data_IF_192554618468
#
_entry.id   IF_192554618468
#
_cell.length_a   1.000
_cell.length_b   1.000
_cell.length_c   1.000
_cell.angle_alpha   90.00
_cell.angle_beta   90.00
_cell.angle_gamma   90.00
#
_symmetry.space_group_name_H-M   'P 1'
#
loop_
_entity.id
_entity.type
_entity.pdbx_description
1 polymer ?
#
# COMPACT_ATOMS: atom_id res chain seq x y z
N UNK A 1 62.35 -28.31 61.48
CA UNK A 1 61.37 -28.84 60.62
C UNK A 1 60.94 -27.71 59.51
N UNK A 2 61.35 -27.84 58.64
CA UNK A 2 61.31 -26.42 57.08
C UNK A 2 59.36 -26.07 57.08
N UNK A 3 59.83 -24.90 56.62
CA UNK A 3 59.17 -24.01 55.72
C UNK A 3 57.76 -24.41 54.84
N UNK A 4 56.74 -23.57 54.90
CA UNK A 4 56.38 -23.34 53.10
C UNK A 4 55.46 -22.40 53.76
N UNK A 5 56.22 -21.04 53.46
CA UNK A 5 55.08 -19.47 53.09
C UNK A 5 54.14 -20.15 51.92
N UNK A 6 53.11 -20.16 51.50
CA UNK A 6 52.76 -19.81 49.56
C UNK A 6 52.06 -18.49 49.56
N UNK A 7 52.58 -17.99 49.13
CA UNK A 7 52.05 -16.83 48.35
C UNK A 7 51.03 -17.23 47.00
N UNK A 8 50.02 -16.52 46.95
CA UNK A 8 48.80 -16.57 46.15
C UNK A 8 49.05 -15.44 45.42
N UNK A 9 49.40 -15.39 44.59
CA UNK A 9 49.61 -14.19 43.36
C UNK A 9 48.63 -14.72 42.00
N UNK A 10 47.46 -14.17 42.30
CA UNK A 10 46.27 -15.04 41.37
C UNK A 10 45.68 -12.88 40.88
N UNK A 11 45.47 -12.71 39.79
CA UNK A 11 46.28 -11.88 38.46
C UNK A 11 45.48 -10.71 38.23
N UNK A 12 45.77 -9.84 38.49
CA UNK A 12 45.21 -8.12 38.24
C UNK A 12 45.13 -8.22 37.02
N UNK A 13 45.91 -9.06 35.83
CA UNK A 13 45.97 -8.58 34.74
C UNK A 13 45.12 -8.97 33.39
N UNK A 14 43.63 -9.69 34.15
CA UNK A 14 42.25 -9.87 33.69
C UNK A 14 41.51 -9.18 33.35
N UNK A 15 41.49 -7.79 34.25
CA UNK A 15 40.62 -6.95 33.98
C UNK A 15 40.47 -6.09 32.64
N UNK A 16 41.92 -6.01 32.32
CA UNK A 16 42.63 -4.75 31.50
C UNK A 16 41.86 -5.08 29.83
N UNK A 17 41.74 -6.77 29.64
CA UNK A 17 41.39 -7.39 28.22
C UNK A 17 40.16 -7.32 27.88
N UNK A 18 38.92 -7.17 29.33
CA UNK A 18 37.60 -6.88 28.68
C UNK A 18 36.78 -5.45 28.49
N UNK A 19 38.08 -4.60 29.00
CA UNK A 19 37.42 -2.97 28.66
C UNK A 19 37.89 -2.76 27.21
N UNK A 20 38.86 -3.49 26.57
CA UNK A 20 39.16 -3.17 24.99
C UNK A 20 38.67 -3.81 23.94
N UNK A 21 37.71 -4.49 23.71
CA UNK A 21 36.42 -5.19 23.29
C UNK A 21 35.35 -4.82 23.60
N UNK A 22 34.86 -3.12 23.90
CA UNK A 22 33.87 -2.01 23.62
C UNK A 22 34.51 -1.67 22.42
N UNK A 23 34.26 -2.33 21.48
CA UNK A 23 34.81 -1.71 20.06
C UNK A 23 33.39 -1.05 20.43
N UNK A 24 33.53 0.17 19.70
CA UNK A 24 32.62 1.60 19.69
C UNK A 24 31.98 1.11 18.35
N UNK A 25 30.70 0.40 18.79
CA UNK A 25 29.62 0.66 17.44
C UNK A 25 28.89 2.12 17.64
N UNK A 26 29.77 3.19 16.86
CA UNK A 26 29.51 4.10 16.70
C UNK A 26 28.11 4.05 16.16
N UNK A 27 27.44 4.48 17.45
CA UNK A 27 25.66 4.46 16.41
C UNK A 27 25.35 5.73 15.73
N UNK A 28 25.76 5.53 14.57
CA UNK A 28 25.74 6.53 13.46
C UNK A 28 24.34 7.29 13.83
N UNK A 29 24.85 8.84 14.14
CA UNK A 29 23.35 9.61 13.72
C UNK A 29 23.52 10.88 12.92
N UNK A 30 22.04 11.42 12.72
CA UNK A 30 22.47 12.69 11.67
C UNK A 30 21.88 13.68 12.73
N UNK A 31 21.93 15.14 12.47
CA UNK A 31 21.15 16.32 13.51
C UNK A 31 19.94 16.76 12.60
N UNK A 32 19.65 16.29 11.90
CA UNK A 32 18.30 17.01 11.47
C UNK A 32 17.42 15.81 10.74
N UNK A 33 16.10 16.20 10.66
CA UNK A 33 14.94 15.19 9.84
C UNK A 33 14.90 15.12 8.11
N UNK A 34 15.97 15.46 7.92
CA UNK A 34 15.61 15.50 5.91
C UNK A 34 15.97 14.43 6.01
N UNK A 35 14.84 14.31 4.44
CA UNK A 35 15.25 13.15 4.03
C UNK A 35 16.35 12.41 3.65
N UNK A 36 17.32 13.26 2.80
CA UNK A 36 18.60 12.67 2.48
C UNK A 36 19.63 12.11 3.47
N UNK A 37 19.43 12.71 4.66
CA UNK A 37 20.30 12.65 5.83
C UNK A 37 20.32 11.48 6.62
N UNK A 38 18.30 11.13 6.68
CA UNK A 38 17.98 9.74 7.11
C UNK A 38 18.87 8.60 5.78
N UNK A 39 18.02 8.95 4.71
CA UNK A 39 18.28 8.04 3.56
C UNK A 39 19.64 7.34 3.64
N UNK A 40 21.05 8.30 3.87
CA UNK A 40 22.34 8.16 4.10
C UNK A 40 22.66 7.37 5.37
N UNK A 41 21.83 7.63 6.27
CA UNK A 41 21.97 6.56 7.64
C UNK A 41 21.59 5.16 7.46
N UNK A 42 20.55 5.14 6.41
CA UNK A 42 19.82 3.68 6.69
C UNK A 42 20.51 2.88 5.34
N UNK A 43 21.06 3.62 4.57
CA UNK A 43 21.29 3.17 3.52
C UNK A 43 22.77 3.57 2.86
N UNK A 44 23.90 2.97 3.71
CA UNK A 44 24.80 3.06 2.97
C UNK A 44 25.46 3.22 1.52
N UNK A 45 25.80 4.37 0.72
CA UNK A 45 26.19 4.31 -0.52
C UNK A 45 25.07 5.22 -1.37
N UNK A 46 23.72 5.09 -0.57
CA UNK A 46 23.45 5.93 -1.51
C UNK A 46 22.98 7.51 -1.37
N UNK A 47 22.71 7.95 -2.97
CA UNK A 47 23.10 9.53 -3.21
C UNK A 47 21.65 9.69 -4.14
N UNK A 48 21.65 10.59 -4.63
CA UNK A 48 20.52 11.99 -4.77
C UNK A 48 20.55 11.56 -6.35
N UNK A 49 21.42 10.99 -7.04
CA UNK A 49 21.57 10.71 -8.61
C UNK A 49 20.78 9.24 -8.97
N UNK A 50 19.96 9.48 -9.79
CA UNK A 50 18.59 7.90 -9.94
C UNK A 50 19.93 7.15 -10.38
N UNK A 51 21.12 7.11 -10.98
CA UNK A 51 22.52 5.82 -11.38
C UNK A 51 22.38 4.99 -10.11
N UNK A 52 22.87 6.42 -9.21
CA UNK A 52 23.86 5.41 -8.01
C UNK A 52 22.66 5.38 -6.76
N UNK A 53 21.82 5.67 -6.59
CA UNK A 53 20.31 5.34 -5.48
C UNK A 53 20.04 3.54 -5.45
N UNK A 54 20.79 2.95 -6.40
CA UNK A 54 20.86 1.81 -6.12
C UNK A 54 21.08 0.86 -5.10
N UNK A 55 20.00 0.20 -4.17
CA UNK A 55 20.71 -0.86 -3.16
C UNK A 55 20.02 -1.72 -2.93
N UNK A 56 21.36 -2.83 -3.21
CA UNK A 56 21.31 -4.54 -2.90
C UNK A 56 20.31 -4.66 -1.49
N UNK A 57 19.33 -5.64 -2.25
CA UNK A 57 18.57 -5.64 -0.89
C UNK A 57 19.18 -5.90 0.67
N UNK A 58 18.51 -5.45 1.09
CA UNK A 58 18.57 -5.76 3.08
C UNK A 58 18.12 -7.04 2.77
N UNK A 59 19.15 -8.16 3.67
CA UNK A 59 18.86 -9.43 3.52
C UNK A 59 17.21 -9.35 3.82
N UNK A 60 16.59 -9.94 2.66
CA UNK A 60 14.88 -9.68 2.88
C UNK A 60 15.12 -11.18 3.81
N UNK A 61 13.97 -10.98 4.89
CA UNK A 61 13.03 -12.10 5.57
C UNK A 61 12.21 -11.94 4.71
N UNK A 62 11.78 -12.32 3.57
CA UNK A 62 10.67 -11.91 3.23
C UNK A 62 10.63 -13.19 2.05
N UNK A 63 9.62 -13.74 1.64
CA UNK A 63 9.65 -14.65 0.50
C UNK A 63 9.47 -13.61 -0.35
N UNK A 64 10.12 -13.53 -1.45
CA UNK A 64 9.26 -13.36 -2.89
C UNK A 64 7.63 -13.47 -3.18
N UNK A 65 6.66 -12.72 -3.27
CA UNK A 65 5.47 -13.54 -4.31
C UNK A 65 5.96 -14.70 -4.78
N UNK A 66 5.28 -15.46 -4.62
CA UNK A 66 5.43 -17.19 -5.15
C UNK A 66 5.30 -16.94 -6.65
N UNK A 67 5.26 -15.85 -7.49
CA UNK A 67 5.21 -15.78 -8.91
C UNK A 67 6.81 -15.31 -9.24
N UNK A 68 7.32 -14.36 -8.63
CA UNK A 68 8.92 -14.46 -8.59
C UNK A 68 9.95 -15.66 -9.02
N UNK A 69 10.36 -15.68 -9.78
CA UNK A 69 11.45 -16.68 -9.89
C UNK A 69 12.73 -16.93 -8.81
N UNK A 70 13.66 -17.38 -8.60
CA UNK A 70 14.26 -17.67 -7.42
C UNK A 70 15.36 -16.17 -7.43
N UNK A 71 15.38 -15.36 -7.63
CA UNK A 71 16.58 -14.34 -8.01
C UNK A 71 17.55 -14.01 -6.55
N UNK A 72 18.22 -14.09 -6.91
CA UNK A 72 19.58 -14.72 -5.88
C UNK A 72 19.65 -12.91 -4.76
N UNK A 73 19.40 -11.88 -5.16
CA UNK A 73 19.36 -10.83 -5.47
C UNK A 73 18.77 -9.68 -5.75
N UNK A 74 17.44 -9.09 -5.00
CA UNK A 74 16.80 -7.81 -6.05
C UNK A 74 17.17 -7.07 -5.74
N UNK A 75 17.28 -6.12 -7.06
CA UNK A 75 18.03 -5.01 -6.87
C UNK A 75 16.71 -3.77 -7.04
N UNK A 76 16.93 -3.31 -5.83
CA UNK A 76 15.83 -1.97 -5.74
C UNK A 76 16.60 -0.30 -5.65
N UNK A 77 15.68 0.60 -6.42
CA UNK A 77 15.94 1.93 -6.49
C UNK A 77 15.01 2.47 -5.12
N UNK A 78 16.25 2.62 -4.13
CA UNK A 78 15.28 3.50 -3.00
C UNK A 78 15.02 5.15 -3.06
N UNK A 79 13.79 5.17 -2.82
CA UNK A 79 13.02 6.56 -2.86
C UNK A 79 12.18 6.93 -1.30
N UNK A 80 13.19 8.04 -0.83
CA UNK A 80 12.34 8.50 -0.08
C UNK A 80 11.13 8.86 -0.14
N UNK A 81 10.14 8.74 0.85
CA UNK A 81 8.79 9.04 0.47
C UNK A 81 8.26 10.57 1.53
N UNK A 82 8.27 10.08 2.55
CA UNK A 82 7.87 11.01 3.79
C UNK A 82 8.93 10.42 4.85
N UNK A 83 8.73 11.39 5.73
CA UNK A 83 9.39 11.70 6.98
C UNK A 83 8.37 12.35 8.24
N UNK A 84 7.83 11.36 8.72
CA UNK A 84 6.84 11.99 10.07
C UNK A 84 7.30 11.89 11.19
N UNK A 85 7.11 13.14 11.93
CA UNK A 85 7.33 13.14 13.72
C UNK A 85 6.14 12.37 14.15
N UNK A 86 6.37 11.66 14.51
CA UNK A 86 5.20 10.77 15.70
C UNK A 86 5.23 11.60 17.49
N UNK A 87 6.10 11.42 17.82
CA UNK A 87 6.11 12.93 18.84
C UNK A 87 7.71 13.73 18.83
N UNK A 88 7.88 14.29 20.35
CA UNK A 88 9.48 14.82 20.35
C UNK A 88 10.13 14.63 20.01
N UNK A 89 10.57 13.12 20.12
CA UNK A 89 11.77 12.19 20.04
C UNK A 89 11.68 11.16 18.96
N UNK A 90 10.56 11.30 18.55
CA UNK A 90 10.28 10.06 17.42
C UNK A 90 9.97 10.37 16.14
N UNK A 91 10.78 9.57 15.11
CA UNK A 91 9.98 10.09 13.49
C UNK A 91 10.15 8.42 12.98
N UNK A 92 9.60 8.74 12.17
CA UNK A 92 9.85 7.43 11.26
C UNK A 92 10.37 8.15 9.70
N UNK A 93 11.03 7.39 8.57
CA UNK A 93 11.33 7.63 7.25
C UNK A 93 10.27 6.09 6.52
N UNK A 94 9.92 6.64 5.52
CA UNK A 94 9.29 6.08 5.06
C UNK A 94 9.76 6.22 3.62
N UNK A 95 9.65 4.81 2.94
CA UNK A 95 10.75 4.79 1.36
C UNK A 95 9.81 3.56 0.61
N UNK A 96 10.02 4.46 -0.61
CA UNK A 96 9.64 3.12 -2.13
C UNK A 96 10.81 2.39 -2.26
N UNK A 97 10.78 0.75 -2.42
CA UNK A 97 11.73 0.81 -3.38
C UNK A 97 11.09 0.14 -5.26
N UNK A 98 12.00 0.70 -5.83
CA UNK A 98 11.53 0.24 -7.40
C UNK A 98 12.17 -0.49 -7.82
N UNK A 99 11.65 -1.96 -8.01
CA UNK A 99 12.11 -3.03 -8.46
C UNK A 99 13.32 -2.32 -9.97
N UNK A 100 14.64 -2.48 -10.41
CA UNK A 100 14.84 -2.28 -11.42
C UNK A 100 14.90 -3.34 -12.87
N UNK A 101 14.33 -4.88 -12.16
CA UNK A 101 13.35 -5.66 -13.03
C UNK A 101 12.32 -5.32 -13.36
N UNK A 102 11.72 -4.83 -14.59
CA UNK A 102 10.26 -5.04 -14.85
C UNK A 102 9.23 -6.30 -14.18
N UNK A 103 7.95 -5.84 -14.39
CA UNK A 103 7.17 -6.56 -13.75
C UNK A 103 7.14 -7.04 -12.43
N UNK A 104 7.89 -6.50 -11.71
CA UNK A 104 7.93 -6.72 -10.01
C UNK A 104 7.61 -5.80 -9.45
N UNK A 105 6.79 -6.49 -8.22
CA UNK A 105 6.11 -4.80 -7.78
C UNK A 105 6.98 -4.10 -7.23
N UNK A 106 6.38 -2.70 -6.63
CA UNK A 106 6.98 -1.63 -5.69
C UNK A 106 6.85 -2.42 -4.54
N UNK A 107 7.75 -1.89 -3.48
CA UNK A 107 8.28 -1.87 -1.81
C UNK A 107 8.12 -0.67 -1.14
N UNK A 108 6.95 -1.05 -0.25
CA UNK A 108 7.39 -0.34 0.88
C UNK A 108 7.81 -0.40 2.43
N UNK A 109 8.96 0.40 2.82
CA UNK A 109 9.52 0.17 3.96
C UNK A 109 9.81 1.12 4.52
N UNK A 110 9.93 0.98 6.29
CA UNK A 110 10.24 1.84 7.13
C UNK A 110 10.89 1.87 7.99
N UNK A 111 11.11 2.84 8.54
CA UNK A 111 12.35 2.84 9.29
C UNK A 111 12.56 4.23 10.70
N UNK A 112 12.83 3.96 11.94
CA UNK A 112 12.14 4.56 13.21
C UNK A 112 13.32 5.11 13.64
N UNK A 113 13.16 6.40 14.17
CA UNK A 113 14.81 7.18 14.40
C UNK A 113 14.13 7.92 15.88
N UNK A 114 15.18 7.66 16.60
CA UNK A 114 14.77 8.11 18.38
C UNK A 114 15.88 9.17 18.35
N UNK A 115 15.11 10.27 18.82
CA UNK A 115 16.76 11.51 19.13
C UNK A 115 16.70 11.26 20.75
N UNK A 116 18.42 11.25 21.08
CA UNK A 116 18.88 11.39 22.06
C UNK A 116 19.95 12.54 22.01
N UNK A 117 19.20 13.46 22.41
CA UNK A 117 19.90 15.16 22.50
C UNK A 117 19.99 15.74 21.26
N UNK A 118 20.58 16.21 20.28
CA UNK A 118 20.50 16.97 19.40
C UNK A 118 20.24 15.85 18.07
N UNK A 119 20.64 14.87 18.36
CA UNK A 119 21.24 13.77 17.15
C UNK A 119 20.14 12.50 17.35
N UNK A 120 19.63 12.21 15.94
CA UNK A 120 18.68 11.23 15.25
C UNK A 120 19.40 9.86 14.98
N UNK A 121 19.31 8.71 15.97
CA UNK A 121 19.72 7.61 15.42
C UNK A 121 18.76 6.39 15.70
N UNK A 122 19.09 6.01 14.40
CA UNK A 122 17.98 4.46 13.57
C UNK A 122 17.69 3.94 14.61
N UNK A 123 16.52 3.29 15.34
CA UNK A 123 16.01 2.24 16.43
C UNK A 123 15.95 1.06 15.97
N UNK A 124 14.87 1.63 14.88
CA UNK A 124 14.13 0.06 14.50
C UNK A 124 13.91 -0.40 12.59
N UNK A 125 13.45 -0.81 12.37
CA UNK A 125 13.53 -0.65 10.63
C UNK A 125 12.59 -2.17 10.42
N UNK A 126 11.06 -1.84 9.38
CA UNK A 126 10.51 -2.73 8.74
C UNK A 126 10.88 -3.08 7.06
N UNK A 127 11.93 -3.51 6.87
CA UNK A 127 12.24 -3.57 5.62
C UNK A 127 11.32 -4.15 4.42
N UNK A 128 10.29 -4.41 4.86
CA UNK A 128 9.12 -4.89 4.11
C UNK A 128 7.90 -4.95 4.60
N UNK A 129 7.24 -3.27 4.75
CA UNK A 129 6.01 -3.17 4.79
C UNK A 129 4.80 -3.77 4.08
N UNK A 130 5.39 -3.62 3.14
CA UNK A 130 3.93 -4.08 1.50
C UNK A 130 5.04 -4.74 0.37
N UNK A 131 4.50 -5.25 -0.16
CA UNK A 131 4.78 -5.20 -1.97
C UNK A 131 3.20 -5.15 -2.78
N UNK A 132 2.96 -4.04 -3.28
CA UNK A 132 1.97 -3.25 -4.10
C UNK A 132 1.90 -4.64 -4.83
N UNK A 133 1.40 -5.55 -5.09
CA UNK A 133 0.73 -6.26 -6.02
C UNK A 133 1.43 -6.68 -7.44
N UNK A 134 1.93 -7.83 -7.96
CA UNK A 134 2.96 -7.61 -9.73
C UNK A 134 1.76 -7.19 -10.65
N UNK A 135 2.44 -5.69 -11.17
CA UNK A 135 2.19 -4.60 -12.36
C UNK A 135 1.42 -3.32 -11.40
N UNK A 136 0.95 -3.68 -9.96
CA UNK A 136 0.77 -2.11 -9.26
C UNK A 136 1.42 -1.23 -9.01
N UNK A 137 1.46 -0.23 -9.87
CA UNK A 137 1.83 1.13 -9.65
C UNK A 137 1.47 2.24 -8.54
N UNK A 138 2.58 2.37 -7.83
CA UNK A 138 2.07 4.18 -6.64
C UNK A 138 1.83 5.21 -7.36
N UNK A 139 0.58 5.10 -7.58
CA UNK A 139 0.28 6.59 -8.39
C UNK A 139 0.60 7.98 -7.48
N UNK A 140 -0.01 7.81 -5.75
CA UNK A 140 -0.03 8.83 -4.93
C UNK A 140 0.83 7.95 -3.95
N UNK A 141 1.42 9.08 -2.75
CA UNK A 141 1.20 8.72 -1.57
C UNK A 141 1.02 9.86 -0.52
N UNK A 142 0.19 9.75 0.60
CA UNK A 142 0.20 10.99 1.70
C UNK A 142 0.01 10.32 2.58
N UNK A 143 0.16 11.28 3.93
CA UNK A 143 0.07 11.52 5.03
C UNK A 143 -1.18 11.67 5.78
N UNK A 144 -1.47 11.02 6.43
CA UNK A 144 -3.03 11.87 6.76
C UNK A 144 -2.85 10.94 8.36
N UNK A 145 -3.34 12.35 9.20
CA UNK A 145 -3.96 11.85 10.42
C UNK A 145 -5.40 11.37 10.62
N UNK A 146 -4.97 9.95 11.50
CA UNK A 146 -6.37 9.37 11.66
C UNK A 146 -7.29 9.83 13.24
N UNK A 147 -6.28 10.59 14.31
CA UNK A 147 -6.55 11.34 15.12
C UNK A 147 -5.39 12.31 15.95
N UNK A 148 -5.33 12.86 17.03
CA UNK A 148 -4.07 13.88 17.35
C UNK A 148 -2.76 12.95 17.41
N UNK A 149 -1.93 13.07 16.77
CA UNK A 149 -0.39 12.42 16.61
C UNK A 149 -0.73 10.62 16.38
N UNK A 150 -1.28 10.21 16.06
CA UNK A 150 -1.72 9.09 15.02
C UNK A 150 -1.75 9.22 13.50
N UNK A 151 -1.01 8.40 12.52
CA UNK A 151 -0.56 8.49 11.21
C UNK A 151 -1.14 7.73 10.47
N UNK A 152 -1.03 7.84 9.58
CA UNK A 152 -1.44 6.54 8.27
C UNK A 152 -0.60 7.03 7.14
N UNK A 153 -0.09 5.99 6.48
CA UNK A 153 0.86 6.26 5.16
C UNK A 153 -1.24 5.94 4.00
N UNK A 154 -1.71 6.84 3.37
CA UNK A 154 -2.46 6.54 2.29
C UNK A 154 -1.80 6.31 0.97
N UNK A 155 -1.85 4.93 0.25
CA UNK A 155 -1.21 4.57 -1.06
C UNK A 155 -2.76 4.55 -1.85
N UNK A 156 -2.27 5.50 -2.70
CA UNK A 156 -3.23 5.09 -4.09
C UNK A 156 -2.19 4.35 -5.13
N UNK A 157 -2.41 3.13 -5.47
CA UNK A 157 -1.77 2.08 -6.84
C UNK A 157 -2.78 2.05 -7.78
N UNK A 158 -2.68 1.36 -8.78
CA UNK A 158 -3.15 1.03 -9.99
C UNK A 158 -2.56 0.27 -10.48
N UNK A 159 -3.66 -0.58 -11.24
CA UNK A 159 -3.52 -1.91 -12.09
C UNK A 159 -3.70 -1.92 -13.33
N UNK A 160 -3.05 -1.87 -14.64
CA UNK A 160 -3.57 -1.85 -15.60
C UNK A 160 -3.28 -2.83 -16.32
N UNK A 161 -4.41 -3.91 -16.37
CA UNK A 161 -4.46 -5.28 -17.41
C UNK A 161 -5.17 -4.59 -18.94
N UNK A 162 -5.25 -5.19 -20.05
CA UNK A 162 -6.30 -4.81 -21.15
C UNK A 162 -7.13 -4.00 -21.03
N UNK A 163 -6.33 -2.71 -21.47
CA UNK A 163 -7.22 -1.42 -21.05
C UNK A 163 -7.82 -1.10 -19.97
N UNK A 164 -7.87 -2.16 -18.83
CA UNK A 164 -8.65 -1.64 -17.58
C UNK A 164 -8.29 -0.98 -16.77
N UNK A 165 -8.00 -0.21 -15.53
CA UNK A 165 -7.44 0.71 -15.12
C UNK A 165 -8.22 0.76 -13.63
N UNK A 166 -7.38 0.08 -12.95
CA UNK A 166 -8.05 -0.52 -11.80
C UNK A 166 -7.12 0.67 -10.88
N UNK A 167 -7.59 1.17 -9.17
CA UNK A 167 -7.10 2.28 -8.82
C UNK A 167 -7.61 1.97 -7.20
N UNK A 168 -7.06 1.44 -6.38
CA UNK A 168 -7.27 1.49 -4.73
C UNK A 168 -6.54 2.14 -4.19
N UNK A 169 -7.68 2.27 -2.82
CA UNK A 169 -6.90 3.30 -1.83
C UNK A 169 -6.43 1.95 -0.87
N UNK A 170 -5.01 1.69 -0.32
CA UNK A 170 -4.94 1.17 0.98
C UNK A 170 -4.17 2.39 2.01
N UNK A 171 -4.66 2.14 3.03
CA UNK A 171 -4.61 2.93 4.41
C UNK A 171 -3.74 1.80 5.35
N UNK A 172 -2.51 2.30 5.74
CA UNK A 172 -1.45 1.89 6.79
C UNK A 172 -1.29 2.84 8.12
N UNK A 173 -1.71 2.47 9.05
CA UNK A 173 -0.93 2.70 10.17
C UNK A 173 0.37 2.77 10.86
N UNK A 174 1.07 4.09 10.91
CA UNK A 174 2.25 4.09 11.48
C UNK A 174 2.07 3.82 13.07
N UNK A 175 2.40 3.24 13.30
CA UNK A 175 2.55 2.54 15.33
C UNK A 175 4.17 2.96 15.33
N UNK A 176 4.54 3.20 16.60
CA UNK A 176 5.58 3.19 17.48
C UNK A 176 7.18 2.92 16.82
N UNK A 177 6.63 0.97 16.35
CA UNK A 177 7.85 0.53 15.68
C UNK A 177 7.39 -0.49 14.54
N UNK A 178 5.88 -0.17 14.19
CA UNK A 178 5.72 -1.24 13.19
C UNK A 178 4.67 0.12 12.23
N UNK A 179 4.47 -0.75 10.84
CA UNK A 179 3.56 -0.77 10.13
C UNK A 179 2.09 -1.32 9.92
N UNK A 180 0.98 -1.48 10.22
CA UNK A 180 -0.16 -2.38 10.00
C UNK A 180 -0.75 -1.66 9.39
N UNK A 181 -1.95 -2.45 8.34
CA UNK A 181 -2.80 -2.42 7.40
C UNK A 181 -3.80 -2.17 8.23
N UNK A 182 -5.07 -1.09 7.79
CA UNK A 182 -6.23 -0.39 8.21
C UNK A 182 -7.52 -1.22 7.58
N UNK A 183 -7.05 -1.87 6.74
CA UNK A 183 -7.80 -3.10 6.21
C UNK A 183 -7.96 -4.60 6.10
N UNK A 184 -8.47 -5.28 5.91
CA UNK A 184 -8.33 -6.73 5.97
C UNK A 184 -7.16 -6.84 4.39
N UNK A 185 -6.53 -7.95 4.48
CA UNK A 185 -5.68 -8.41 3.47
C UNK A 185 -6.82 -8.53 2.57
N UNK A 186 -6.59 -8.04 1.27
CA UNK A 186 -7.47 -8.26 -0.06
C UNK A 186 -8.30 -7.38 0.13
N UNK A 187 -8.80 -6.35 0.98
CA UNK A 187 -9.87 -5.42 0.94
C UNK A 187 -8.94 -4.27 0.90
N UNK A 188 -9.00 -4.05 -0.05
CA UNK A 188 -8.00 -2.23 -0.67
C UNK A 188 -9.82 -1.60 -1.01
N UNK A 189 -9.78 -0.52 -0.52
CA UNK A 189 -10.87 0.13 -1.03
C UNK A 189 -10.60 0.83 -2.91
N UNK A 190 -11.62 0.37 -3.68
CA UNK A 190 -11.29 0.68 -5.23
C UNK A 190 -11.84 2.35 -4.90
N UNK A 191 -10.94 2.75 -5.94
CA UNK A 191 -10.77 4.73 -6.09
C UNK A 191 -11.55 4.58 -7.49
N UNK A 192 -10.79 3.57 -8.27
CA UNK A 192 -11.54 4.09 -9.59
C UNK A 192 -11.67 2.22 -10.09
N UNK A 193 -12.41 2.03 -10.69
CA UNK A 193 -12.85 1.33 -11.77
C UNK A 193 -13.40 1.82 -13.32
N UNK A 194 -12.30 2.00 -14.31
CA UNK A 194 -12.14 1.15 -15.29
C UNK A 194 -12.36 0.36 -16.37
N UNK A 195 -13.49 -0.03 -16.32
CA UNK A 195 -13.97 -1.12 -17.34
C UNK A 195 -13.64 -0.88 -18.45
N UNK A 196 -12.44 -0.60 -19.41
CA UNK A 196 -12.69 -0.73 -20.63
C UNK A 196 -12.09 -2.17 -21.54
N UNK A 197 -12.83 -3.01 -20.94
CA UNK A 197 -12.95 -4.31 -21.29
C UNK A 197 -13.34 -4.67 -22.01
N UNK A 198 -12.65 -4.59 -23.33
CA UNK A 198 -12.34 -4.97 -25.18
C UNK A 198 -13.40 -3.36 -25.38
N UNK A 199 -13.50 -3.66 -26.85
CA UNK A 199 -13.85 -2.47 -28.29
C UNK A 199 -15.74 -2.72 -27.78
N UNK A 200 -16.15 -3.64 -27.53
CA UNK A 200 -17.33 -3.43 -26.68
C UNK A 200 -17.94 -2.48 -25.73
N UNK A 201 -17.33 -2.18 -24.64
CA UNK A 201 -17.37 -1.71 -23.40
C UNK A 201 -17.05 0.18 -24.13
N UNK A 202 -16.23 -0.15 -24.51
CA UNK A 202 -15.75 1.30 -25.08
C UNK A 202 -17.03 1.77 -25.85
N UNK A 203 -17.54 1.21 -26.89
CA UNK A 203 -18.24 1.68 -27.75
C UNK A 203 -19.53 1.97 -27.11
N UNK A 204 -19.94 1.16 -26.26
CA UNK A 204 -21.40 1.52 -25.38
C UNK A 204 -21.24 2.47 -24.29
N UNK A 205 -19.91 2.85 -23.39
CA UNK A 205 -19.41 4.11 -23.37
C UNK A 205 -19.70 5.27 -23.70
N UNK A 206 -19.33 5.30 -24.89
CA UNK A 206 -19.17 6.34 -25.55
C UNK A 206 -20.59 6.61 -26.20
N UNK A 207 -21.57 5.82 -26.49
CA UNK A 207 -22.89 5.80 -27.13
C UNK A 207 -23.27 6.82 -26.37
N UNK A 208 -23.55 8.21 -26.72
CA UNK A 208 -24.31 9.35 -26.08
C UNK A 208 -25.87 8.79 -25.31
N UNK A 209 -25.97 10.08 -24.44
CA UNK A 209 -27.49 10.16 -23.61
C UNK A 209 -28.19 9.27 -24.29
N UNK A 210 -28.69 8.66 -25.13
CA UNK A 210 -29.87 8.63 -25.89
C UNK A 210 -30.44 7.34 -26.59
N UNK A 211 -29.51 5.92 -26.55
CA UNK A 211 -29.96 5.09 -27.01
C UNK A 211 -29.94 3.56 -26.43
N UNK A 212 -31.32 3.52 -25.92
CA UNK A 212 -31.40 1.95 -26.05
C UNK A 212 -31.19 1.33 -27.04
N UNK A 213 -29.33 0.54 -26.76
CA UNK A 213 -28.67 -0.20 -27.26
C UNK A 213 -29.46 -1.53 -27.13
N UNK A 214 -29.97 -1.82 -28.25
CA UNK A 214 -30.52 -3.76 -28.84
C UNK A 214 -29.19 -4.36 -29.50
N UNK A 215 -28.74 -5.17 -28.59
CA UNK A 215 -27.22 -6.14 -28.91
C UNK A 215 -28.47 -7.96 -29.54
N UNK A 216 -28.05 -7.99 -30.40
CA UNK A 216 -28.60 -9.37 -31.04
C UNK A 216 -27.63 -10.10 -31.44
N UNK A 217 -27.58 -11.34 -29.89
CA UNK A 217 -26.22 -12.28 -29.91
C UNK A 217 -26.60 -13.55 -30.57
N UNK A 218 -25.84 -14.58 -31.07
CA UNK A 218 -26.35 -15.77 -31.31
C UNK A 218 -26.46 -16.39 -29.47
N UNK A 219 -27.10 -17.58 -29.52
CA UNK A 219 -27.19 -18.10 -28.10
C UNK A 219 -25.82 -18.58 -27.86
N UNK A 220 -24.82 -19.17 -28.76
CA UNK A 220 -23.59 -19.76 -28.35
C UNK A 220 -22.32 -18.63 -28.22
N UNK A 221 -23.19 -17.56 -28.58
CA UNK A 221 -22.02 -16.09 -28.07
C UNK A 221 -22.35 -15.74 -26.43
N UNK A 222 -21.20 -15.32 -25.53
CA UNK A 222 -21.07 -14.83 -24.50
C UNK A 222 -22.18 -13.20 -24.49
N UNK A 223 -23.48 -13.46 -23.24
CA UNK A 223 -23.75 -12.58 -23.42
C UNK A 223 -22.83 -10.91 -23.05
N UNK A 224 -23.27 -9.57 -23.20
CA UNK A 224 -22.68 -8.59 -23.36
C UNK A 224 -22.00 -8.60 -21.57
N UNK A 225 -20.86 -8.18 -21.58
CA UNK A 225 -20.20 -8.08 -20.49
C UNK A 225 -21.13 -6.64 -19.27
N UNK A 226 -20.73 -6.53 -18.04
CA UNK A 226 -20.96 -5.42 -17.59
C UNK A 226 -19.66 -4.24 -17.49
N UNK A 227 -20.07 -2.90 -18.15
CA UNK A 227 -19.62 -1.81 -18.21
C UNK A 227 -18.75 -0.85 -16.59
N UNK A 228 -18.46 -0.68 -16.06
CA UNK A 228 -18.14 0.26 -14.58
C UNK A 228 -17.01 1.21 -15.42
N UNK A 229 -17.54 2.30 -15.43
CA UNK A 229 -16.89 3.97 -15.29
C UNK A 229 -17.27 4.52 -13.89
N UNK A 230 -16.87 4.41 -12.81
CA UNK A 230 -16.80 5.31 -12.16
C UNK A 230 -15.23 5.64 -10.61
N UNK A 231 -15.41 6.62 -10.56
CA UNK A 231 -14.30 7.67 -9.92
C UNK A 231 -15.24 7.37 -8.43
N UNK A 232 -14.63 7.42 -7.39
CA UNK A 232 -14.38 7.76 -6.23
C UNK A 232 -13.45 8.76 -5.57
N UNK A 233 -13.84 9.65 -4.97
CA UNK A 233 -12.65 10.55 -3.99
C UNK A 233 -13.12 10.10 -2.51
N UNK A 234 -11.77 10.21 -2.05
CA UNK A 234 -12.08 9.73 -0.43
C UNK A 234 -11.49 10.79 0.62
N UNK A 235 -12.05 10.71 1.61
CA UNK A 235 -11.87 11.64 2.89
C UNK A 235 -11.62 11.36 4.11
N UNK A 236 -10.83 11.58 4.84
CA UNK A 236 -10.84 10.92 6.22
C UNK A 236 -10.37 12.06 6.89
N UNK A 237 -11.09 12.10 7.71
CA UNK A 237 -11.36 12.92 8.75
C UNK A 237 -10.83 13.03 10.19
N UNK A 238 -9.76 13.69 10.61
CA UNK A 238 -9.18 12.82 12.05
C UNK A 238 -10.55 12.87 13.38
N UNK A 239 -10.04 11.75 13.85
CA UNK A 239 -11.26 11.47 15.51
C UNK A 239 -10.69 12.46 16.12
N UNK A 240 -11.29 12.94 17.31
CA UNK A 240 -10.62 13.44 18.74
C UNK A 240 -9.34 12.40 19.50
N UNK A 241 -10.17 11.10 19.66
CA UNK A 241 -9.45 10.17 20.39
C UNK A 241 -9.32 8.66 20.02
N UNK A 242 -10.07 8.86 18.71
CA UNK A 242 -9.79 7.60 18.00
C UNK A 242 -9.31 7.77 16.13
N UNK A 243 -9.53 7.12 15.28
CA UNK A 243 -9.57 7.04 14.07
C UNK A 243 -11.00 7.91 13.51
N UNK A 244 -10.70 8.38 12.58
CA UNK A 244 -11.88 9.51 12.40
C UNK A 244 -12.66 8.75 11.22
N UNK A 245 -14.40 8.59 10.81
CA UNK A 245 -14.35 8.22 9.66
C UNK A 245 -13.84 8.51 8.07
N UNK A 246 -13.76 7.50 7.63
CA UNK A 246 -13.40 7.61 5.73
C UNK A 246 -14.61 7.43 5.10
N UNK A 247 -14.82 8.69 4.28
CA UNK A 247 -15.85 8.97 3.63
C UNK A 247 -15.55 8.72 2.28
N UNK A 248 -15.96 8.28 1.03
CA UNK A 248 -15.90 7.87 -0.35
C UNK A 248 -17.18 8.21 -0.92
N UNK A 249 -16.89 9.50 -2.25
CA UNK A 249 -17.93 9.76 -2.44
C UNK A 249 -17.79 9.17 -4.03
N UNK A 250 -18.60 8.58 -4.79
CA UNK A 250 -18.21 7.92 -5.71
C UNK A 250 -19.84 8.17 -6.72
N UNK A 251 -18.73 8.40 -8.35
CA UNK A 251 -19.80 9.26 -9.27
C UNK A 251 -19.51 8.45 -10.34
N UNK A 252 -20.41 8.30 -11.36
CA UNK A 252 -19.97 7.41 -12.28
C UNK A 252 -21.32 6.53 -13.10
N UNK A 253 -20.93 5.87 -13.82
CA UNK A 253 -22.12 5.01 -14.37
C UNK A 253 -21.84 3.25 -14.77
N UNK A 254 -22.57 2.83 -14.75
CA UNK A 254 -22.67 1.73 -14.87
C UNK A 254 -23.62 1.37 -16.03
N UNK A 255 -23.00 0.04 -17.15
CA UNK A 255 -23.74 -0.31 -18.10
C UNK A 255 -23.72 -1.65 -17.69
N UNK A 256 -25.12 -2.39 -17.90
CA UNK A 256 -25.87 -3.85 -17.23
C UNK A 256 -26.63 -4.10 -18.63
N UNK A 257 -26.71 -5.58 -18.93
CA UNK A 257 -27.64 -5.78 -19.87
C UNK A 257 -28.94 -6.43 -19.27
N UNK A 258 -29.94 -6.66 -20.02
CA UNK A 258 -31.13 -7.21 -19.84
C UNK A 258 -31.76 -8.05 -20.65
N UNK A 259 -31.69 -9.34 -20.71
CA UNK A 259 -32.24 -10.33 -21.91
C UNK A 259 -33.63 -10.11 -21.90
N UNK A 260 -34.35 -9.67 -23.39
CA UNK A 260 -35.18 -9.23 -23.56
C UNK A 260 -35.92 -10.41 -24.60
N UNK A 261 -35.10 -10.84 -25.61
CA UNK A 261 -36.31 -12.12 -26.25
C UNK A 261 -35.26 -13.20 -26.67
N UNK A 262 -35.69 -13.78 -27.26
CA UNK A 262 -34.94 -15.19 -27.89
C UNK A 262 -35.96 -14.95 -29.51
N UNK A 263 -35.23 -15.08 -30.29
CA UNK A 263 -35.68 -15.24 -32.18
C UNK A 263 -34.78 -16.17 -33.11
N UNK A 264 -35.27 -16.31 -33.79
CA UNK A 264 -34.30 -17.10 -35.01
C UNK A 264 -33.90 -16.26 -36.54
N UNK A 265 -32.92 -16.27 -36.78
CA UNK A 265 -32.37 -15.25 -38.02
C UNK A 265 -33.20 -16.52 -39.46
N UNK A 266 -32.78 -15.36 -40.52
CA UNK A 266 -33.23 -16.39 -41.82
C UNK A 266 -32.25 -17.52 -41.90
N UNK A 267 -31.22 -17.96 -41.03
CA UNK A 267 -30.55 -18.70 -41.70
C UNK A 267 -30.75 -20.08 -40.47
N UNK A 268 -31.71 -19.99 -39.66
CA UNK A 268 -32.33 -20.58 -38.34
C UNK A 268 -31.53 -20.61 -37.56
N UNK A 269 -30.69 -19.78 -37.21
CA UNK A 269 -30.02 -19.73 -36.09
C UNK A 269 -30.95 -19.27 -34.45
N UNK A 270 -30.60 -19.52 -33.64
CA UNK A 270 -30.99 -18.96 -32.57
C UNK A 270 -30.63 -17.39 -31.99
N UNK A 271 -30.67 -16.79 -31.98
CA UNK A 271 -30.01 -15.53 -31.20
C UNK A 271 -31.10 -14.90 -30.23
N UNK A 272 -30.22 -14.81 -29.36
CA UNK A 272 -31.01 -13.66 -28.15
C UNK A 272 -31.00 -12.50 -28.09
N UNK A 273 -31.63 -11.71 -27.68
CA UNK A 273 -31.98 -10.06 -27.69
C UNK A 273 -31.23 -9.33 -26.30
N UNK A 274 -30.80 -8.48 -25.92
CA UNK A 274 -30.30 -7.99 -25.21
C UNK A 274 -30.24 -6.22 -24.99
N UNK A 275 -30.99 -5.92 -23.83
CA UNK A 275 -30.87 -4.11 -23.92
C UNK A 275 -29.92 -3.65 -22.84
N UNK A 276 -29.21 -2.69 -23.40
CA UNK A 276 -28.17 -2.32 -22.70
C UNK A 276 -28.69 -0.90 -21.75
N UNK A 277 -28.64 -1.13 -20.64
CA UNK A 277 -29.04 -0.55 -19.43
C UNK A 277 -27.87 0.61 -18.69
N UNK A 278 -28.05 1.60 -19.28
CA UNK A 278 -27.16 2.99 -18.47
C UNK A 278 -27.65 3.09 -17.41
N UNK A 279 -26.75 2.98 -15.99
CA UNK A 279 -27.56 3.35 -14.63
C UNK A 279 -25.96 4.72 -13.99
N UNK A 280 -26.48 6.01 -13.68
CA UNK A 280 -25.88 6.41 -13.36
C UNK A 280 -25.54 6.13 -11.75
N UNK A 281 -24.57 6.18 -11.67
CA UNK A 281 -23.73 5.57 -10.33
C UNK A 281 -23.45 6.35 -9.38
N UNK A 282 -24.26 6.95 -8.13
CA UNK A 282 -23.85 8.15 -7.55
C UNK A 282 -24.32 7.44 -5.90
N UNK A 283 -23.27 8.13 -5.03
CA UNK A 283 -23.33 7.72 -3.50
C UNK A 283 -22.18 7.73 -2.73
N UNK A 284 -22.30 7.89 -1.44
CA UNK A 284 -21.40 7.99 -0.55
C UNK A 284 -21.27 6.55 0.32
N UNK A 285 -19.44 6.01 0.47
CA UNK A 285 -19.75 4.87 1.84
C UNK A 285 -18.89 5.81 2.68
N UNK A 286 -19.77 5.70 4.36
CA UNK A 286 -18.93 5.56 5.16
C UNK A 286 -17.74 4.46 5.71
N UNK A 287 -17.03 4.66 5.98
CA UNK A 287 -16.33 3.70 6.53
C UNK A 287 -15.94 4.12 8.04
N UNK A 288 -16.28 3.31 9.11
CA UNK A 288 -16.00 3.65 10.34
C UNK A 288 -14.56 2.54 11.13
N UNK A 289 -13.76 3.12 12.03
CA UNK A 289 -12.95 2.43 12.68
C UNK A 289 -13.80 1.18 13.03
N UNK A 290 -13.08 0.36 13.45
CA UNK A 290 -14.03 -1.10 14.72
C UNK A 290 -12.60 -1.30 15.82
N UNK A 291 -12.64 -0.77 16.96
CA UNK A 291 -11.37 -0.55 17.96
C UNK A 291 -11.16 -2.03 18.64
N UNK A 292 -11.71 -2.69 18.44
CA UNK A 292 -11.80 -4.37 18.80
C UNK A 292 -10.94 -5.16 17.59
N UNK A 293 -10.95 -4.82 16.38
CA UNK A 293 -10.50 -5.34 14.83
C UNK A 293 -9.45 -4.76 14.82
N UNK A 294 -9.24 -3.47 14.85
CA UNK A 294 -8.50 -1.99 14.36
C UNK A 294 -7.99 -1.61 13.38
N UNK A 295 -9.64 -1.92 12.35
CA UNK A 295 -9.58 -2.22 11.05
C UNK A 295 -10.95 -1.09 10.72
N UNK A 296 -10.71 -0.39 9.53
CA UNK A 296 -12.26 0.18 9.10
C UNK A 296 -13.07 -0.94 8.87
N UNK A 297 -14.26 -0.86 8.66
CA UNK A 297 -15.55 -1.18 8.26
C UNK A 297 -16.57 -0.71 8.05
N UNK A 298 -16.96 -1.12 6.90
CA UNK A 298 -18.77 -0.17 5.71
C UNK A 298 -19.64 -0.14 7.38
N UNK A 299 -19.51 1.11 7.54
CA UNK A 299 -20.98 1.57 8.09
C UNK A 299 -22.36 1.18 7.58
N UNK A 300 -22.66 -0.15 8.07
CA UNK A 300 -24.15 -0.90 7.81
C UNK A 300 -25.17 -0.27 8.61
N UNK A 301 -25.86 0.79 7.43
CA UNK A 301 -26.75 1.53 7.82
C UNK A 301 -27.89 0.43 8.55
N UNK A 302 -28.25 0.77 9.67
CA UNK A 302 -29.48 -0.34 10.36
C UNK A 302 -30.42 0.76 9.99
N UNK A 303 -31.44 -0.57 9.11
CA UNK A 303 -32.38 0.17 8.80
C UNK A 303 -33.23 1.12 9.87
N UNK A 304 -33.13 2.37 9.92
CA UNK A 304 -33.85 2.95 10.46
C UNK A 304 -35.54 2.27 10.74
N UNK A 305 -35.71 1.62 12.20
CA UNK A 305 -36.97 1.18 12.64
C UNK A 305 -37.76 1.96 13.54
N UNK A 306 -38.45 2.79 12.39
CA UNK A 306 -39.74 3.61 12.36
C UNK A 306 -40.37 3.19 13.74
N UNK A 307 -40.23 4.20 14.24
CA UNK A 307 -41.45 3.91 15.61
C UNK A 307 -42.82 4.59 15.01
#
# INVERSE_FOLDING_TARGET
>A
MQLKLRFLSFPVFSLLVLCLLAACARNESVQTLEQRDLMRLVFKGWDVSEEKSIVRAPQLKAELPASAKPVAVLALRMHALHVQKLDADTAVLLVKGEPLESGLPNLIAAYWFKRRGEAWSLVNRQDVVEWLAANGRISKTSMVELFPGDFALAIEHSHVEKNEVNVWLRLMRIEADKISPLFDKDKDVDLVRHFESGPECEKLMHAGKARHLRLHLRDNDPPPPNCYDYLARWELNPGATLPGPLLLEFSGKTISHREVNHSTDSAGERITGYDMLITPLQGKIRLVFDPATGKYVVQQDKPHKGK
#
